data_IF_102522085664
#
_entry.id   IF_102522085664
#
_cell.length_a   1.000
_cell.length_b   1.000
_cell.length_c   1.000
_cell.angle_alpha   90.00
_cell.angle_beta   90.00
_cell.angle_gamma   90.00
#
_symmetry.space_group_name_H-M   'P 1'
#
loop_
_entity.id
_entity.type
_entity.pdbx_description
1 polymer ?
#
# COMPACT_ATOMS: atom_id res chain seq x y z
N UNK A 1 -6.46 -13.18 -9.78
CA UNK A 1 -5.28 -12.84 -10.79
C UNK A 1 -4.58 -12.01 -9.30
N UNK A 2 -3.82 -12.71 -8.56
CA UNK A 2 -4.00 -12.06 -7.47
C UNK A 2 -2.69 -11.90 -7.28
N UNK A 3 -2.55 -10.56 -6.08
CA UNK A 3 -1.23 -10.18 -5.76
C UNK A 3 0.04 -10.82 -5.79
N UNK A 4 0.54 -11.87 -6.61
CA UNK A 4 1.97 -12.89 -6.52
C UNK A 4 2.37 -12.64 -8.57
N UNK A 5 1.30 -11.96 -8.84
CA UNK A 5 1.43 -11.78 -10.51
C UNK A 5 1.60 -10.49 -10.47
N UNK A 6 1.31 -9.32 -9.74
CA UNK A 6 1.44 -8.14 -9.73
C UNK A 6 3.26 -7.97 -9.10
N UNK A 7 3.02 -8.18 -8.17
CA UNK A 7 4.45 -8.15 -6.97
C UNK A 7 5.76 -8.91 -7.77
N UNK A 8 5.75 -9.87 -8.62
CA UNK A 8 6.40 -10.61 -9.43
C UNK A 8 6.84 -9.64 -10.64
N UNK A 9 6.24 -8.55 -10.91
CA UNK A 9 6.60 -7.58 -11.92
C UNK A 9 7.19 -6.26 -11.40
N UNK A 10 6.60 -5.91 -10.36
CA UNK A 10 6.90 -4.65 -9.49
C UNK A 10 8.10 -5.14 -8.66
N UNK A 11 8.71 -3.90 -8.87
CA UNK A 11 10.23 -3.61 -8.30
C UNK A 11 10.39 -2.01 -8.08
N UNK A 12 10.46 -1.63 -6.60
CA UNK A 12 10.58 -0.28 -6.46
C UNK A 12 10.64 -0.09 -4.98
N UNK A 13 12.08 0.73 -4.66
CA UNK A 13 12.32 0.89 -2.66
C UNK A 13 11.52 0.93 -2.30
N UNK A 14 10.51 1.37 -2.59
CA UNK A 14 9.13 1.44 -1.76
C UNK A 14 7.82 1.35 -1.82
N UNK A 15 8.12 -0.24 -2.02
CA UNK A 15 7.09 -1.16 -2.37
C UNK A 15 7.63 -2.61 -1.72
N UNK A 16 6.68 -3.37 -0.97
CA UNK A 16 7.36 -4.84 -0.79
C UNK A 16 7.92 -5.54 -1.72
N UNK A 17 9.21 -6.35 -1.39
CA UNK A 17 9.58 -6.89 -2.14
C UNK A 17 9.41 -8.50 -2.05
N UNK A 18 8.19 -8.89 -2.60
CA UNK A 18 8.26 -10.49 -2.90
C UNK A 18 9.33 -11.94 -3.08
N UNK A 19 9.30 -12.45 -2.21
CA UNK A 19 10.91 -13.35 -1.78
C UNK A 19 10.47 -14.60 -2.37
N UNK A 20 9.10 -15.04 -2.10
CA UNK A 20 8.49 -16.24 -2.92
C UNK A 20 6.70 -16.72 -2.30
N UNK A 21 6.44 -17.79 -2.79
CA UNK A 21 5.47 -18.28 -2.61
C UNK A 21 5.37 -19.74 -2.13
N UNK A 22 4.36 -20.26 -1.42
CA UNK A 22 4.54 -21.60 -0.95
C UNK A 22 3.07 -22.02 -1.28
N UNK A 23 2.28 -23.11 -1.80
CA UNK A 23 1.31 -24.11 -1.79
C UNK A 23 1.54 -25.25 -1.12
N UNK A 24 1.09 -25.46 0.11
CA UNK A 24 1.14 -26.42 0.90
C UNK A 24 -0.11 -26.79 1.79
N UNK A 25 -1.03 -27.88 1.74
CA UNK A 25 -1.91 -28.81 2.20
C UNK A 25 -3.43 -27.74 2.17
N UNK A 26 -3.15 -27.48 0.67
CA UNK A 26 -4.06 -26.19 0.46
C UNK A 26 -3.90 -25.44 0.46
N UNK A 27 -3.02 -24.89 1.71
CA UNK A 27 -2.32 -23.18 2.43
C UNK A 27 -2.22 -22.85 1.28
N UNK A 28 -2.00 -21.41 1.32
CA UNK A 28 -1.14 -20.68 0.53
C UNK A 28 -0.47 -19.51 1.24
N UNK A 29 0.86 -19.32 1.12
CA UNK A 29 2.21 -18.34 1.86
C UNK A 29 2.46 -17.42 1.12
N UNK A 30 2.57 -16.45 1.37
CA UNK A 30 3.44 -15.54 0.80
C UNK A 30 4.56 -15.34 1.67
N UNK A 31 5.76 -15.37 0.97
CA UNK A 31 6.71 -14.57 2.20
C UNK A 31 7.52 -13.89 1.34
N UNK A 32 7.50 -12.51 2.32
CA UNK A 32 7.85 -11.15 2.00
C UNK A 32 9.53 -10.61 2.55
N UNK A 33 10.27 -9.80 2.40
CA UNK A 33 10.93 -9.51 2.86
C UNK A 33 10.59 -8.84 4.46
N UNK A 34 11.18 -8.59 5.28
CA UNK A 34 11.09 -8.54 6.72
C UNK A 34 10.94 -7.25 6.77
N UNK A 35 9.96 -6.52 7.32
CA UNK A 35 10.24 -5.31 7.95
C UNK A 35 10.58 -5.03 9.44
N UNK A 36 11.61 -4.64 9.99
CA UNK A 36 11.59 -5.09 11.33
C UNK A 36 10.70 -4.32 12.21
N UNK A 37 10.14 -2.97 11.87
CA UNK A 37 9.64 -2.14 12.63
C UNK A 37 8.12 -2.26 12.42
N UNK A 38 8.00 -3.23 11.82
CA UNK A 38 6.26 -3.68 11.36
C UNK A 38 5.56 -2.59 10.29
N UNK A 39 4.46 -2.07 10.81
CA UNK A 39 3.53 -0.95 10.39
C UNK A 39 3.71 0.17 10.79
N UNK A 40 3.22 1.08 10.16
CA UNK A 40 2.99 2.78 10.58
C UNK A 40 2.26 2.90 11.53
N UNK A 41 0.85 2.25 11.42
CA UNK A 41 0.03 2.48 12.63
C UNK A 41 0.26 1.94 13.30
N UNK A 42 1.00 0.81 13.76
CA UNK A 42 1.45 0.35 15.19
C UNK A 42 2.89 0.92 15.64
N UNK A 43 3.57 2.06 14.88
CA UNK A 43 4.75 3.27 15.12
C UNK A 43 3.70 3.96 15.45
N UNK A 44 3.01 4.69 15.05
CA UNK A 44 1.96 6.05 15.81
C UNK A 44 1.16 5.59 16.58
N UNK A 45 0.37 3.92 16.97
CA UNK A 45 -0.88 4.40 18.05
C UNK A 45 -0.26 3.01 18.84
N UNK A 46 0.85 2.12 18.68
CA UNK A 46 1.43 1.32 19.38
C UNK A 46 2.07 1.89 21.14
N UNK A 47 2.93 1.37 21.65
CA UNK A 47 2.60 1.02 23.05
C UNK A 47 4.07 2.55 23.32
N UNK A 48 4.62 2.94 22.24
CA UNK A 48 5.37 4.23 22.10
C UNK A 48 4.72 5.31 21.74
N UNK A 49 3.33 5.14 21.32
CA UNK A 49 2.80 6.60 20.98
C UNK A 49 3.74 7.29 19.82
N UNK A 50 4.10 6.77 19.08
CA UNK A 50 5.21 7.66 17.88
C UNK A 50 6.18 8.66 18.67
N UNK A 51 6.13 8.27 19.92
CA UNK A 51 7.81 9.12 20.65
C UNK A 51 8.94 8.59 19.87
N UNK A 52 8.84 7.45 19.27
CA UNK A 52 10.30 7.30 18.28
C UNK A 52 10.49 7.96 17.08
N UNK A 53 9.31 8.48 16.81
CA UNK A 53 9.16 8.67 15.06
C UNK A 53 9.53 10.92 15.16
N UNK A 54 10.32 11.26 14.99
CA UNK A 54 10.48 12.61 14.98
C UNK A 54 10.18 13.21 13.66
N UNK A 55 9.82 14.28 13.64
CA UNK A 55 8.82 14.81 12.78
C UNK A 55 9.89 14.44 11.50
N UNK A 56 10.92 14.73 11.35
CA UNK A 56 11.77 13.97 9.91
C UNK A 56 11.59 12.98 9.62
N UNK A 57 11.54 12.16 10.56
CA UNK A 57 10.74 10.46 10.32
C UNK A 57 9.46 10.74 9.78
N UNK A 58 8.82 11.04 10.20
CA UNK A 58 7.26 11.21 10.13
C UNK A 58 7.58 11.82 8.34
N UNK A 59 8.45 12.93 8.10
CA UNK A 59 7.99 13.16 6.58
C UNK A 59 8.84 12.82 5.35
N UNK A 60 10.01 11.58 6.16
CA UNK A 60 10.56 10.70 5.05
C UNK A 60 10.16 9.79 4.61
N UNK A 61 8.85 8.86 5.97
CA UNK A 61 7.73 8.10 5.15
C UNK A 61 6.53 8.24 4.31
N UNK A 62 5.97 9.70 4.69
CA UNK A 62 5.39 10.70 3.74
C UNK A 62 6.06 10.57 2.18
N UNK A 63 6.93 10.87 2.41
CA UNK A 63 7.81 11.05 1.07
C UNK A 63 8.15 9.44 -0.02
N UNK A 64 8.36 8.66 1.01
CA UNK A 64 8.49 6.99 0.49
C UNK A 64 7.49 6.69 0.02
N UNK A 65 6.63 7.07 0.58
CA UNK A 65 5.00 6.55 0.04
C UNK A 65 4.39 7.18 -0.75
N UNK A 66 4.55 8.35 -0.85
CA UNK A 66 4.72 9.36 -1.95
C UNK A 66 5.31 8.58 -3.54
N UNK A 67 6.15 8.27 -3.38
CA UNK A 67 6.98 8.02 -4.49
C UNK A 67 6.73 6.01 -5.07
N UNK A 68 6.46 5.39 -4.12
CA UNK A 68 5.90 4.20 -4.27
C UNK A 68 4.32 4.29 -4.83
N UNK A 69 3.54 5.30 -4.82
CA UNK A 69 2.41 5.48 -5.33
C UNK A 69 2.55 5.86 -6.23
N UNK A 70 3.59 7.19 -6.84
CA UNK A 70 3.76 7.56 -7.97
C UNK A 70 4.45 6.29 -9.37
N UNK A 71 5.04 5.74 -8.56
CA UNK A 71 5.77 4.54 -9.36
C UNK A 71 4.14 3.32 -9.76
N UNK A 72 3.58 3.24 -9.07
CA UNK A 72 2.27 2.30 -8.96
C UNK A 72 1.40 2.94 -10.31
N UNK A 73 1.33 4.19 -10.12
CA UNK A 73 0.25 4.89 -10.91
C UNK A 73 0.68 5.28 -12.64
N UNK A 74 2.75 5.78 -12.65
CA UNK A 74 2.79 6.19 -13.47
C UNK A 74 3.91 5.70 -14.38
N UNK A 75 4.23 4.45 -13.69
CA UNK A 75 5.62 3.78 -14.47
C UNK A 75 5.42 2.68 -14.26
N UNK A 76 4.20 1.49 -14.01
CA UNK A 76 3.65 0.73 -14.13
C UNK A 76 2.62 0.92 -15.56
N UNK A 77 2.59 -0.08 -16.20
CA UNK A 77 2.12 -0.44 -17.28
C UNK A 77 1.51 -1.85 -17.76
N UNK A 78 -0.05 -1.89 -17.80
CA UNK A 78 -0.92 -0.88 -17.27
C UNK A 78 -0.42 -0.49 -15.74
N UNK A 79 -1.52 0.64 -15.86
CA UNK A 79 -1.12 1.12 -14.28
C UNK A 79 -1.77 0.51 -13.20
N UNK A 80 -1.20 0.71 -11.67
CA UNK A 80 -1.60 -0.34 -10.63
C UNK A 80 -2.51 0.43 -9.49
N UNK A 81 -3.62 0.21 -9.40
CA UNK A 81 -4.11 0.83 -8.13
C UNK A 81 -4.22 -0.04 -7.36
N UNK A 82 -4.04 0.52 -6.07
CA UNK A 82 -3.40 -0.23 -4.58
C UNK A 82 -5.10 -0.87 -3.87
N UNK A 83 -5.80 0.63 -3.58
CA UNK A 83 -7.38 0.27 -3.14
C UNK A 83 -7.61 0.00 -1.63
N UNK A 84 -6.06 -0.79 -0.94
CA UNK A 84 -6.24 0.08 0.12
C UNK A 84 -4.92 0.40 0.99
N UNK A 85 -4.54 1.31 0.50
CA UNK A 85 -4.01 2.44 1.23
C UNK A 85 -4.14 2.98 2.79
N UNK A 86 -3.38 2.07 3.54
CA UNK A 86 -3.67 3.03 5.19
C UNK A 86 -2.58 2.53 6.08
N UNK A 87 -2.51 3.07 6.93
CA UNK A 87 -1.42 3.46 8.35
C UNK A 87 -0.93 1.79 8.14
N UNK A 88 -1.81 0.47 8.84
CA UNK A 88 -1.61 -0.60 8.64
C UNK A 88 -0.95 -1.32 7.29
N UNK A 89 -1.08 -0.47 5.72
CA UNK A 89 -0.43 -1.30 4.91
C UNK A 89 0.83 -0.51 4.33
N UNK A 90 1.64 0.04 5.02
CA UNK A 90 2.88 0.86 5.26
C UNK A 90 4.00 0.28 6.34
N UNK A 91 4.48 -0.31 5.64
CA UNK A 91 5.66 -1.19 6.32
C UNK A 91 6.88 -0.46 6.46
N UNK A 92 7.32 -0.58 7.68
CA UNK A 92 8.93 0.33 8.11
C UNK A 92 10.15 -1.04 8.59
N UNK A 93 11.31 -0.72 7.69
CA UNK A 93 12.74 -1.54 8.15
C UNK A 93 13.22 -0.99 9.42
N UNK A 94 14.31 -1.44 9.74
CA UNK A 94 15.16 -1.12 10.32
C UNK A 94 16.04 0.69 10.94
N UNK A 95 15.50 1.38 9.33
CA UNK A 95 15.63 2.70 9.42
C UNK A 95 15.01 3.97 8.60
N UNK A 96 13.62 3.29 9.57
CA UNK A 96 12.39 3.76 8.80
C UNK A 96 11.97 4.61 7.00
N UNK A 97 12.88 3.24 6.39
CA UNK A 97 12.37 3.53 5.06
C UNK A 97 11.05 2.88 5.03
N UNK A 98 10.05 3.56 4.36
CA UNK A 98 8.81 2.89 4.07
C UNK A 98 8.56 2.30 2.70
N UNK A 99 7.86 1.17 3.22
CA UNK A 99 7.36 0.30 1.80
C UNK A 99 5.53 0.07 2.25
N UNK A 100 5.09 0.19 0.95
CA UNK A 100 3.56 -0.26 0.65
C UNK A 100 3.73 -1.91 0.70
N UNK A 101 2.67 -2.59 1.30
CA UNK A 101 2.55 -3.57 1.58
C UNK A 101 1.21 -3.87 1.08
N UNK A 102 0.91 -5.21 1.15
CA UNK A 102 -0.59 -6.03 1.12
C UNK A 102 -1.43 -5.04 -0.42
N UNK A 103 -1.09 -6.17 -1.46
CA UNK A 103 -1.50 -5.77 -2.84
C UNK A 103 -2.96 -7.03 -3.04
N UNK A 104 -3.73 -7.45 -2.07
CA UNK A 104 -4.80 -8.11 -2.04
C UNK A 104 -5.71 -7.94 -2.90
N UNK A 105 -5.59 -6.56 -2.69
CA UNK A 105 -6.83 -5.67 -3.42
C UNK A 105 -6.63 -4.89 -4.46
N UNK A 106 -5.49 -5.19 -4.97
CA UNK A 106 -4.38 -4.25 -5.79
C UNK A 106 -5.35 -4.50 -7.54
N UNK A 107 -5.53 -3.65 -8.82
CA UNK A 107 -5.66 -4.16 -9.57
C UNK A 107 -5.51 -3.03 -10.73
N UNK A 108 -4.90 -3.47 -11.85
CA UNK A 108 -4.66 -3.23 -12.97
C UNK A 108 -5.50 -1.90 -13.79
N UNK A 109 -5.42 -0.51 -14.10
CA UNK A 109 -6.32 -0.24 -15.01
C UNK A 109 -7.29 -0.67 -15.93
N UNK A 110 -6.49 -1.33 -16.52
CA UNK A 110 -7.06 -2.13 -17.87
C UNK A 110 -7.96 -2.76 -17.55
N UNK A 111 -8.31 -3.72 -16.27
CA UNK A 111 -9.19 -4.27 -16.15
C UNK A 111 -10.23 -3.41 -15.31
N UNK A 112 -10.49 -2.43 -14.93
CA UNK A 112 -11.55 -1.44 -13.98
C UNK A 112 -12.25 -1.63 -15.43
N UNK A 113 -11.71 -0.79 -17.19
CA UNK A 113 -13.14 -0.56 -17.65
C UNK A 113 -13.65 -1.88 -18.66
N UNK A 114 -13.51 -3.02 -17.47
CA UNK A 114 -14.92 -4.44 -17.70
C UNK A 114 -15.68 -4.49 -16.48
N UNK A 115 -16.41 -3.52 -16.29
CA UNK A 115 -17.20 -2.72 -15.66
C UNK A 115 -18.06 -3.65 -14.77
N UNK A 116 -16.87 -4.13 -13.24
CA UNK A 116 -17.87 -5.21 -12.51
C UNK A 116 -16.86 -4.58 -11.15
N UNK A 117 -16.32 -3.40 -10.81
CA UNK A 117 -15.64 -2.83 -9.78
C UNK A 117 -16.62 -2.84 -8.48
N UNK A 118 -16.58 -4.15 -8.02
CA UNK A 118 -17.02 -4.34 -6.63
C UNK A 118 -15.99 -3.24 -5.56
N UNK A 119 -16.95 -2.37 -5.13
CA UNK A 119 -16.45 -1.01 -4.12
C UNK A 119 -15.93 -2.11 -3.03
N UNK A 120 -13.98 -2.06 -3.05
CA UNK A 120 -13.32 -2.65 -2.33
C UNK A 120 -12.47 -1.43 -1.42
N UNK A 121 -12.07 -1.76 -0.34
CA UNK A 121 -11.23 -0.60 0.62
C UNK A 121 -11.58 -1.04 1.79
N UNK A 122 -10.89 0.01 2.80
CA UNK A 122 -10.80 0.16 4.62
C UNK A 122 -12.13 1.55 4.71
N UNK A 123 -13.21 0.88 5.15
CA UNK A 123 -13.98 2.68 5.21
C UNK A 123 -13.06 3.19 6.22
N UNK A 124 -13.43 4.73 5.68
CA UNK A 124 -12.74 6.03 6.10
C UNK A 124 -10.98 6.38 5.44
N UNK A 125 -10.60 5.48 4.91
CA UNK A 125 -9.23 5.54 3.99
C UNK A 125 -9.88 5.73 1.93
N UNK A 126 -11.08 5.11 2.18
CA UNK A 126 -11.40 5.15 0.84
C UNK A 126 -12.33 6.58 0.16
N UNK A 127 -11.85 7.11 -0.99
CA UNK A 127 -12.33 8.62 -1.00
C UNK A 127 -13.65 8.56 -1.63
N UNK A 128 -14.26 9.92 -0.81
CA UNK A 128 -15.81 9.45 -1.19
C UNK A 128 -16.41 9.56 -3.12
N UNK A 129 -15.46 9.86 -3.94
CA UNK A 129 -16.30 10.14 -5.31
C UNK A 129 -15.89 8.26 -6.05
N UNK A 130 -15.11 7.33 -5.47
CA UNK A 130 -15.17 5.52 -5.27
C UNK A 130 -16.15 5.23 -4.84
N UNK A 131 -16.66 5.93 -3.78
CA UNK A 131 -18.11 5.05 -3.06
C UNK A 131 -19.31 5.73 -3.96
N UNK A 132 -19.10 7.16 -4.80
CA UNK A 132 -20.06 7.48 -5.34
C UNK A 132 -20.32 6.71 -6.90
N UNK A 133 -19.50 6.84 -7.41
CA UNK A 133 -19.04 6.76 -8.62
C UNK A 133 -19.03 5.54 -9.56
N UNK A 134 -17.79 4.72 -8.01
CA UNK A 134 -17.20 3.70 -8.61
C UNK A 134 -16.04 3.68 -9.56
N UNK A 135 -15.80 4.70 -9.50
CA UNK A 135 -14.64 5.41 -10.40
C UNK A 135 -13.53 5.78 -9.56
N UNK A 136 -12.59 5.24 -9.85
CA UNK A 136 -11.08 5.31 -9.19
C UNK A 136 -10.07 6.24 -9.59
N UNK A 137 -10.55 7.53 -9.29
CA UNK A 137 -9.75 8.44 -9.71
C UNK A 137 -9.01 9.06 -9.33
N UNK A 138 -7.40 8.47 -9.59
CA UNK A 138 -6.16 9.33 -8.50
C UNK A 138 -5.93 9.37 -7.63
N UNK A 139 -5.73 9.03 -7.12
CA UNK A 139 -5.23 9.15 -4.98
C UNK A 139 -4.07 10.13 -4.67
N UNK A 140 -4.41 11.06 -4.78
CA UNK A 140 -3.86 12.76 -4.09
C UNK A 140 -4.34 13.07 -3.06
N UNK A 141 -5.96 12.49 -2.54
CA UNK A 141 -6.15 12.71 -1.58
C UNK A 141 -6.02 11.78 -0.31
N UNK A 142 -5.63 10.43 -0.87
CA UNK A 142 -5.62 9.12 0.18
C UNK A 142 -4.20 9.56 1.12
N UNK A 143 -3.01 10.08 0.15
CA UNK A 143 -1.86 11.08 0.85
C UNK A 143 -2.33 12.06 1.70
N UNK A 144 -3.15 12.61 1.71
CA UNK A 144 -3.88 13.77 2.77
C UNK A 144 -4.44 12.99 4.06
N UNK A 145 -5.41 11.89 3.81
CA UNK A 145 -5.86 11.27 5.44
C UNK A 145 -4.99 10.35 5.59
N UNK A 146 -3.27 9.74 4.98
CA UNK A 146 -2.23 9.27 5.55
C UNK A 146 -1.68 10.14 6.23
N UNK A 147 -1.71 11.59 5.84
CA UNK A 147 -0.95 12.41 6.55
C UNK A 147 -1.10 13.01 7.53
N UNK A 148 -2.60 13.23 7.58
CA UNK A 148 -3.49 13.65 8.86
C UNK A 148 -3.35 12.96 9.94
N UNK A 149 -2.65 11.06 9.81
CA UNK A 149 -2.29 10.43 11.02
C UNK A 149 -0.72 10.48 11.51
N UNK A 150 0.28 11.56 10.67
CA UNK A 150 1.32 11.49 10.21
C UNK A 150 1.95 12.89 10.92
#
# INVERSE_FOLDING_TARGET
>A
QNELDLLGRIRHPNIVSLLGFCVHGGNHYIVYELMEKGSLETQLHGPSHGSAMSWHVRMKIALDTARGLEYLHEHCNPPVIHRDLKSSNILLDSDFNAKIADFGLAVTSGNLDKGNLKISGTLGYVAPEYLLDGAASVCSKVLLLSVYEI
#
